data_IF_140067556483
#
_entry.id   IF_140067556483
#
_cell.length_a   1.000
_cell.length_b   1.000
_cell.length_c   1.000
_cell.angle_alpha   90.00
_cell.angle_beta   90.00
_cell.angle_gamma   90.00
#
_symmetry.space_group_name_H-M   'P 1'
#
loop_
_entity.id
_entity.type
_entity.pdbx_description
1 polymer ?
#
# COMPACT_ATOMS: atom_id res chain seq x y z
N UNK A 1 -19.77 11.66 42.08
CA UNK A 1 -18.84 10.32 42.61
C UNK A 1 -19.22 9.33 43.49
N UNK A 2 -18.95 8.64 42.71
CA UNK A 2 -19.69 7.48 42.92
C UNK A 2 -18.09 6.70 43.95
N UNK A 3 -18.56 6.10 44.73
CA UNK A 3 -17.54 5.30 45.92
C UNK A 3 -17.43 4.01 44.93
N UNK A 4 -16.02 4.19 45.29
CA UNK A 4 -14.90 2.56 44.74
C UNK A 4 -15.18 1.84 45.86
N UNK A 5 -15.60 0.74 45.23
CA UNK A 5 -15.64 -0.62 45.87
C UNK A 5 -14.61 -1.11 46.37
N UNK A 6 -13.91 -0.80 47.52
CA UNK A 6 -12.31 -1.50 48.37
C UNK A 6 -12.70 -2.89 48.36
N UNK A 7 -12.22 -3.51 47.73
CA UNK A 7 -12.25 -5.34 47.84
C UNK A 7 -11.46 -5.76 48.85
N UNK A 8 -11.75 -6.03 50.22
CA UNK A 8 -11.46 -6.99 51.42
C UNK A 8 -10.78 -7.87 50.78
N UNK A 9 -9.56 -9.13 50.99
CA UNK A 9 -9.46 -10.41 50.54
C UNK A 9 -10.22 -11.32 51.77
N UNK A 10 -10.36 -12.28 51.48
CA UNK A 10 -11.27 -13.33 52.34
C UNK A 10 -10.50 -14.21 52.75
N UNK A 11 -10.31 -14.26 54.25
CA UNK A 11 -9.53 -14.41 55.05
C UNK A 11 -9.35 -16.07 55.19
N UNK A 12 -8.29 -17.48 54.39
CA UNK A 12 -8.06 -18.75 54.87
C UNK A 12 -7.36 -19.46 53.41
N UNK A 13 -6.80 -18.98 52.61
CA UNK A 13 -6.37 -19.55 51.70
C UNK A 13 -4.30 -18.45 51.35
N UNK A 14 -3.34 -18.70 52.21
CA UNK A 14 -2.61 -18.06 51.41
C UNK A 14 -2.12 -18.81 50.47
N UNK A 15 -1.92 -17.58 49.68
CA UNK A 15 -1.78 -17.73 47.82
C UNK A 15 -0.63 -18.83 48.12
N UNK A 16 -0.35 -19.90 46.89
CA UNK A 16 0.71 -20.95 46.83
C UNK A 16 0.72 -20.98 45.73
N UNK A 17 2.18 -20.87 45.08
CA UNK A 17 2.64 -20.59 43.95
C UNK A 17 1.79 -22.03 42.60
N UNK A 18 1.48 -21.88 41.61
CA UNK A 18 0.47 -22.45 40.79
C UNK A 18 1.64 -23.77 40.15
N UNK A 19 2.83 -23.40 40.18
CA UNK A 19 3.92 -24.27 39.77
C UNK A 19 4.92 -24.43 40.87
N UNK A 20 5.84 -25.06 40.74
CA UNK A 20 7.12 -25.00 41.46
C UNK A 20 7.79 -23.55 41.20
N UNK A 21 8.18 -23.04 41.91
CA UNK A 21 9.14 -21.68 41.85
C UNK A 21 10.43 -21.97 40.72
N UNK A 22 10.55 -20.73 39.77
CA UNK A 22 11.83 -21.65 38.82
C UNK A 22 11.29 -21.78 37.82
N UNK A 23 10.07 -22.38 37.23
CA UNK A 23 9.15 -23.46 36.42
C UNK A 23 9.32 -22.87 35.24
N UNK A 24 9.53 -23.33 34.23
CA UNK A 24 9.21 -22.55 32.90
C UNK A 24 8.04 -23.86 32.36
N UNK A 25 6.98 -22.62 31.79
CA UNK A 25 5.47 -23.23 31.70
C UNK A 25 5.34 -22.76 30.10
N UNK A 26 4.36 -23.42 28.64
CA UNK A 26 3.88 -22.75 27.75
C UNK A 26 2.85 -21.42 28.59
N UNK A 27 3.27 -20.72 27.48
CA UNK A 27 2.53 -19.57 27.55
C UNK A 27 1.19 -19.91 27.14
N UNK A 28 -0.04 -19.19 27.74
CA UNK A 28 -1.54 -19.33 27.15
C UNK A 28 -1.82 -18.76 26.35
N UNK A 29 -1.26 -17.71 25.70
CA UNK A 29 -0.65 -16.84 24.30
C UNK A 29 0.13 -17.24 23.77
N UNK A 30 0.58 -18.34 22.69
CA UNK A 30 1.32 -18.43 21.58
C UNK A 30 1.82 -17.46 20.57
N UNK A 31 1.00 -16.22 20.37
CA UNK A 31 1.07 -15.44 19.57
C UNK A 31 2.77 -14.46 19.53
N UNK A 32 3.28 -14.42 18.73
CA UNK A 32 4.40 -13.44 18.82
C UNK A 32 4.07 -12.44 17.72
N UNK A 33 4.62 -11.13 18.33
CA UNK A 33 4.92 -10.21 17.46
C UNK A 33 5.69 -10.47 16.12
N UNK A 34 5.55 -9.32 15.18
CA UNK A 34 6.95 -9.78 13.94
C UNK A 34 8.00 -9.63 14.39
N UNK A 35 8.21 -8.24 15.49
CA UNK A 35 9.34 -8.14 16.00
C UNK A 35 9.76 -8.90 16.65
N UNK A 36 9.34 -9.43 17.82
CA UNK A 36 9.62 -10.76 18.36
C UNK A 36 10.56 -11.57 18.09
N UNK A 37 9.60 -12.31 16.31
CA UNK A 37 10.12 -13.28 15.36
C UNK A 37 11.12 -13.20 14.79
N UNK A 38 11.49 -11.66 14.65
CA UNK A 38 12.72 -11.19 14.05
C UNK A 38 13.89 -11.22 14.90
N UNK A 39 13.35 -11.15 15.92
CA UNK A 39 14.83 -11.20 17.17
C UNK A 39 14.82 -12.36 17.21
N UNK A 40 14.13 -13.18 17.64
CA UNK A 40 14.22 -14.70 17.26
C UNK A 40 15.09 -15.38 16.35
N UNK A 41 14.91 -15.12 15.57
CA UNK A 41 15.75 -15.54 14.08
C UNK A 41 17.33 -14.98 14.26
N UNK A 42 17.26 -13.65 14.70
CA UNK A 42 18.63 -13.32 14.52
C UNK A 42 19.14 -14.03 15.80
N UNK A 43 18.62 -14.53 17.02
CA UNK A 43 19.73 -14.83 18.46
C UNK A 43 19.79 -16.81 17.73
N UNK A 44 19.11 -16.87 17.19
CA UNK A 44 18.81 -18.24 16.28
C UNK A 44 20.29 -18.38 15.62
N UNK A 45 20.23 -17.22 14.38
CA UNK A 45 20.94 -17.28 13.29
C UNK A 45 22.63 -16.87 14.31
N UNK A 46 22.78 -16.53 15.87
CA UNK A 46 23.99 -16.31 16.17
C UNK A 46 24.35 -17.35 17.21
N UNK A 47 23.40 -18.60 16.97
CA UNK A 47 23.99 -19.89 17.37
C UNK A 47 23.30 -20.04 18.66
N UNK A 48 22.24 -19.29 19.52
CA UNK A 48 21.50 -19.46 20.64
C UNK A 48 20.57 -19.84 20.17
N UNK A 49 20.31 -21.48 21.03
CA UNK A 49 19.19 -22.17 21.01
C UNK A 49 17.75 -21.24 22.00
N UNK A 50 16.31 -21.08 21.35
CA UNK A 50 15.50 -20.34 22.02
C UNK A 50 14.62 -20.85 21.90
N UNK A 51 13.38 -20.73 22.78
CA UNK A 51 11.97 -21.74 22.96
C UNK A 51 11.01 -21.14 21.80
N UNK A 52 10.60 -22.23 21.15
CA UNK A 52 9.58 -22.44 20.64
C UNK A 52 8.37 -21.45 21.27
N UNK A 53 7.90 -20.18 20.29
CA UNK A 53 6.70 -19.67 20.52
C UNK A 53 7.13 -18.89 21.72
N UNK A 54 6.15 -18.51 23.13
CA UNK A 54 6.07 -17.82 23.88
C UNK A 54 5.78 -18.58 25.32
N UNK A 55 6.75 -18.45 26.24
CA UNK A 55 7.23 -19.34 27.43
C UNK A 55 6.78 -18.32 28.65
N UNK A 56 6.39 -19.10 30.00
CA UNK A 56 6.24 -18.09 31.27
C UNK A 56 7.16 -18.95 32.16
N UNK A 57 7.48 -18.28 33.07
CA UNK A 57 8.33 -18.54 34.12
C UNK A 57 7.25 -18.35 35.64
N UNK A 58 7.20 -19.54 36.44
CA UNK A 58 6.73 -19.31 37.72
C UNK A 58 7.54 -18.43 38.60
N UNK A 59 7.45 -17.23 38.48
CA UNK A 59 8.37 -16.53 40.24
C UNK A 59 7.93 -16.57 41.43
N UNK A 60 8.28 -16.40 42.76
CA UNK A 60 8.35 -16.47 43.71
C UNK A 60 7.56 -15.11 44.69
N UNK A 61 7.06 -15.26 45.54
CA UNK A 61 6.00 -14.31 46.41
C UNK A 61 6.39 -12.97 45.57
N UNK A 62 5.86 -11.88 44.85
CA UNK A 62 5.66 -10.64 44.77
C UNK A 62 5.15 -9.80 46.35
N UNK A 63 6.52 -9.36 46.54
CA UNK A 63 6.15 -8.51 48.20
C UNK A 63 5.10 -7.34 48.14
N UNK A 64 5.05 -6.81 46.70
CA UNK A 64 4.14 -5.64 46.65
C UNK A 64 2.87 -6.03 46.36
N UNK A 65 2.43 -7.16 45.34
CA UNK A 65 0.75 -7.92 45.54
C UNK A 65 0.53 -8.78 46.13
N UNK A 66 1.41 -9.55 47.16
CA UNK A 66 1.21 -10.85 47.73
C UNK A 66 0.93 -11.87 46.90
N UNK A 67 1.08 -11.74 45.83
CA UNK A 67 0.62 -13.21 44.77
C UNK A 67 1.83 -13.64 44.25
N UNK A 68 1.62 -14.84 43.57
CA UNK A 68 2.81 -15.53 42.88
C UNK A 68 3.12 -15.51 41.14
N UNK A 69 3.70 -14.56 41.02
CA UNK A 69 3.22 -14.25 39.45
C UNK A 69 3.70 -15.34 38.30
N UNK A 70 3.52 -15.45 37.43
CA UNK A 70 3.79 -15.96 36.00
C UNK A 70 4.22 -15.27 34.95
N UNK A 71 5.22 -14.76 35.04
CA UNK A 71 6.20 -13.69 34.25
C UNK A 71 6.03 -14.83 32.36
N UNK A 72 5.64 -13.69 31.29
CA UNK A 72 5.63 -14.26 29.92
C UNK A 72 6.70 -13.51 29.13
N UNK A 73 8.25 -13.42 29.37
CA UNK A 73 9.07 -12.76 28.97
C UNK A 73 8.84 -13.27 27.27
N UNK A 74 9.15 -12.05 26.52
CA UNK A 74 9.18 -11.87 24.59
C UNK A 74 10.11 -13.21 24.21
N UNK A 75 11.34 -13.64 24.63
CA UNK A 75 11.58 -14.75 24.24
C UNK A 75 12.54 -15.71 25.18
N UNK A 76 12.43 -16.57 25.09
CA UNK A 76 13.82 -17.16 26.36
C UNK A 76 14.54 -18.31 26.12
N UNK A 77 16.09 -17.79 26.30
CA UNK A 77 17.15 -18.55 26.04
C UNK A 77 17.08 -20.04 26.36
N UNK A 78 17.09 -20.80 25.38
CA UNK A 78 17.01 -22.16 25.79
C UNK A 78 18.14 -22.70 26.68
N UNK A 79 18.72 -23.49 27.49
CA UNK A 79 19.60 -23.72 28.43
C UNK A 79 20.31 -23.02 29.35
N UNK A 80 20.18 -21.74 28.80
CA UNK A 80 20.65 -20.75 29.94
C UNK A 80 19.95 -19.85 30.49
N UNK A 81 19.39 -19.56 31.68
CA UNK A 81 18.36 -18.72 32.54
C UNK A 81 18.59 -17.17 31.84
N UNK A 82 18.76 -16.98 30.58
CA UNK A 82 18.53 -15.92 30.35
C UNK A 82 17.05 -15.55 29.29
N UNK A 83 16.41 -14.40 29.49
CA UNK A 83 14.95 -14.39 28.49
C UNK A 83 15.24 -12.76 28.27
N UNK A 84 14.67 -12.11 27.29
CA UNK A 84 14.83 -11.00 26.53
C UNK A 84 13.30 -10.69 26.20
N UNK A 85 13.28 -9.10 26.80
CA UNK A 85 11.69 -8.06 26.59
C UNK A 85 12.23 -7.03 25.70
N UNK A 86 11.08 -6.98 24.91
CA UNK A 86 11.03 -5.89 23.58
C UNK A 86 10.24 -4.60 24.31
N UNK A 87 10.91 -3.74 24.78
CA UNK A 87 10.10 -2.58 25.51
C UNK A 87 10.67 -1.39 24.70
N UNK A 88 9.02 -0.96 24.14
CA UNK A 88 8.32 0.67 23.72
C UNK A 88 8.12 1.23 24.66
N UNK A 89 8.72 2.21 24.02
CA UNK A 89 8.25 3.97 24.84
C UNK A 89 6.44 3.96 25.13
N UNK A 90 5.85 3.41 24.12
CA UNK A 90 4.29 3.94 23.90
C UNK A 90 3.75 2.48 24.92
N UNK A 91 4.76 1.83 25.51
CA UNK A 91 3.82 0.88 26.22
C UNK A 91 4.45 0.94 27.82
N UNK A 92 6.05 1.46 27.86
CA UNK A 92 6.75 1.61 29.15
C UNK A 92 6.89 3.06 29.69
N UNK A 93 6.57 4.49 29.37
CA UNK A 93 7.37 5.07 29.76
C UNK A 93 6.58 5.44 31.31
N UNK A 94 5.80 4.89 31.39
CA UNK A 94 5.27 5.18 33.02
C UNK A 94 5.50 4.14 34.15
N UNK A 95 6.07 2.74 33.28
CA UNK A 95 6.24 1.84 34.09
C UNK A 95 7.78 0.85 34.69
N UNK A 96 8.47 1.76 34.66
CA UNK A 96 9.51 1.44 35.30
C UNK A 96 9.74 1.13 36.45
N UNK A 97 8.99 1.34 37.50
CA UNK A 97 9.19 0.75 38.63
C UNK A 97 8.59 -0.58 38.57
N UNK A 98 7.30 -1.36 37.78
CA UNK A 98 7.12 -2.52 37.52
C UNK A 98 8.40 -3.09 36.91
N UNK A 99 8.47 -2.41 35.66
CA UNK A 99 9.95 -3.54 35.12
C UNK A 99 11.09 -3.60 36.08
N UNK A 100 11.20 -2.85 36.60
CA UNK A 100 12.33 -3.06 38.12
C UNK A 100 11.65 -4.21 38.71
N UNK A 101 10.58 -4.17 39.42
CA UNK A 101 10.03 -5.33 39.76
C UNK A 101 10.46 -6.60 39.21
N UNK A 102 9.31 -6.80 37.55
CA UNK A 102 9.99 -7.60 37.46
C UNK A 102 11.10 -8.55 36.80
N UNK A 103 12.25 -7.29 36.77
CA UNK A 103 13.52 -7.74 37.16
C UNK A 103 13.67 -8.64 37.63
N UNK A 104 13.73 -8.06 39.34
CA UNK A 104 14.19 -8.30 40.55
C UNK A 104 13.10 -9.67 40.73
N UNK A 105 11.74 -10.31 40.35
CA UNK A 105 10.94 -11.69 40.40
C UNK A 105 12.02 -12.45 39.53
N UNK A 106 12.24 -11.97 38.37
CA UNK A 106 12.92 -12.70 37.07
C UNK A 106 14.29 -13.74 38.46
N UNK A 107 14.82 -12.20 38.35
CA UNK A 107 16.63 -12.87 39.57
C UNK A 107 16.22 -13.57 40.34
N UNK A 108 15.49 -13.82 41.42
CA UNK A 108 14.60 -13.86 42.11
C UNK A 108 14.62 -15.98 42.85
N UNK A 109 14.24 -16.16 41.09
CA UNK A 109 14.13 -17.60 40.60
C UNK A 109 15.45 -17.51 39.25
N UNK A 110 16.55 -16.93 39.49
CA UNK A 110 18.14 -17.03 38.82
C UNK A 110 17.84 -16.65 37.35
N UNK A 111 16.92 -15.78 36.77
CA UNK A 111 16.48 -15.53 35.76
C UNK A 111 17.78 -14.39 35.01
N UNK A 112 18.25 -14.35 34.35
CA UNK A 112 18.87 -12.78 33.87
C UNK A 112 18.00 -12.05 32.70
N UNK A 113 17.92 -11.11 33.04
CA UNK A 113 16.49 -10.35 31.57
C UNK A 113 17.93 -9.58 31.07
N UNK A 114 17.46 -9.62 29.82
CA UNK A 114 18.19 -8.52 28.90
C UNK A 114 17.25 -7.75 28.35
N UNK A 115 17.08 -6.35 28.37
CA UNK A 115 16.27 -5.81 27.50
C UNK A 115 16.37 -4.75 26.61
N UNK A 116 15.66 -4.65 25.41
CA UNK A 116 16.13 -3.71 24.16
C UNK A 116 15.27 -2.80 24.70
N UNK A 117 15.11 -1.38 25.10
CA UNK A 117 14.48 -0.49 25.76
C UNK A 117 14.94 0.60 24.61
N UNK A 118 13.16 0.44 23.65
CA UNK A 118 13.47 1.47 22.77
C UNK A 118 12.89 2.52 22.50
N UNK A 119 13.11 4.05 22.11
CA UNK A 119 12.44 5.58 22.55
C UNK A 119 12.90 6.04 23.13
N UNK A 120 14.18 5.78 23.61
CA UNK A 120 15.02 6.48 24.57
C UNK A 120 14.61 6.36 26.07
N UNK A 121 13.89 4.89 26.61
CA UNK A 121 13.58 4.49 27.32
C UNK A 121 14.93 4.35 27.87
N UNK A 122 14.56 4.47 29.74
CA UNK A 122 16.25 4.29 30.55
C UNK A 122 16.40 2.58 31.25
N UNK A 123 17.79 2.86 30.97
CA UNK A 123 18.08 1.62 31.06
C UNK A 123 17.61 0.79 32.93
N UNK A 124 17.65 -0.33 32.68
CA UNK A 124 16.98 -0.64 34.73
C UNK A 124 17.64 -1.65 34.64
N UNK A 125 18.19 -2.51 33.54
CA UNK A 125 19.35 -3.64 33.68
C UNK A 125 20.76 -3.60 33.73
N UNK A 126 21.88 -4.37 33.84
CA UNK A 126 23.11 -4.83 33.22
C UNK A 126 23.36 -4.93 31.92
N UNK A 127 21.98 -5.39 31.09
CA UNK A 127 22.43 -6.12 29.76
C UNK A 127 21.86 -5.03 29.32
N UNK A 128 20.82 -4.15 29.23
CA UNK A 128 20.03 -3.61 28.48
C UNK A 128 21.28 -2.93 27.68
N UNK A 129 19.92 -2.89 26.47
CA UNK A 129 19.88 -2.30 24.81
C UNK A 129 19.51 -0.82 25.05
N UNK A 130 19.55 0.24 25.08
CA UNK A 130 18.78 1.44 24.96
C UNK A 130 19.17 1.59 23.63
N UNK A 131 18.26 2.45 23.12
CA UNK A 131 17.88 2.72 21.48
C UNK A 131 16.78 3.85 21.45
N UNK A 132 17.80 5.06 21.13
CA UNK A 132 17.10 6.33 20.99
C UNK A 132 15.97 6.68 19.72
N UNK A 133 15.87 5.31 19.09
CA UNK A 133 14.48 5.56 18.13
C UNK A 133 13.59 4.68 19.16
N UNK A 134 12.36 4.92 18.27
CA UNK A 134 11.09 3.91 18.86
C UNK A 134 11.06 2.60 18.08
N UNK A 135 11.56 2.76 17.03
CA UNK A 135 12.01 1.46 16.40
C UNK A 135 13.41 0.25 15.86
N UNK A 136 13.20 -0.44 16.59
CA UNK A 136 14.76 -0.82 16.74
C UNK A 136 15.20 -1.25 15.00
N UNK A 137 16.49 -0.22 15.18
CA UNK A 137 17.80 -0.40 13.70
C UNK A 137 18.31 -1.65 13.84
N UNK A 138 19.16 -1.83 12.59
CA UNK A 138 20.03 -3.23 12.90
C UNK A 138 20.81 -3.26 13.78
N UNK A 139 21.52 -1.96 13.93
CA UNK A 139 22.84 -1.59 15.32
C UNK A 139 22.05 -2.47 16.44
N UNK A 140 20.79 -1.93 16.82
CA UNK A 140 20.12 -1.89 18.33
C UNK A 140 20.32 -3.57 17.94
N UNK A 141 19.22 -3.95 16.80
CA UNK A 141 18.96 -6.02 17.32
C UNK A 141 20.39 -6.52 17.11
N UNK A 142 21.83 -6.30 16.92
CA UNK A 142 22.90 -6.80 16.43
C UNK A 142 23.57 -6.12 18.00
N UNK A 143 23.11 -5.45 18.51
CA UNK A 143 23.71 -4.91 19.97
C UNK A 143 23.13 -5.82 21.29
N UNK A 144 21.91 -5.86 20.94
CA UNK A 144 21.47 -7.43 21.95
C UNK A 144 20.69 -8.27 21.40
N UNK A 145 21.83 -8.69 20.55
CA UNK A 145 22.64 -10.64 20.37
C UNK A 145 23.53 -10.45 20.73
N UNK A 146 24.32 -9.48 21.14
CA UNK A 146 25.74 -9.35 21.73
C UNK A 146 25.58 -9.68 23.29
N UNK A 147 24.63 -8.53 24.08
CA UNK A 147 24.52 -8.24 25.08
C UNK A 147 23.77 -10.20 25.54
N UNK A 148 22.79 -10.46 24.80
CA UNK A 148 21.86 -11.99 25.42
C UNK A 148 23.67 -12.93 25.30
N UNK A 149 24.27 -12.54 24.19
CA UNK A 149 25.62 -13.63 24.26
C UNK A 149 26.26 -13.75 25.55
N UNK A 150 26.60 -12.65 25.92
CA UNK A 150 27.42 -12.08 27.19
C UNK A 150 26.81 -12.70 28.49
N UNK A 151 25.43 -12.42 28.47
CA UNK A 151 24.63 -13.11 29.18
C UNK A 151 25.00 -14.44 29.15
N UNK A 152 24.87 -15.21 28.85
CA UNK A 152 24.63 -16.58 28.18
C UNK A 152 25.83 -17.20 28.42
N UNK A 153 27.14 -16.29 28.15
CA UNK A 153 28.26 -16.75 28.94
C UNK A 153 28.96 -16.54 29.92
N UNK A 154 28.09 -15.79 30.81
CA UNK A 154 28.26 -15.11 32.12
C UNK A 154 29.53 -14.11 32.35
N UNK A 155 29.67 -13.27 30.97
CA UNK A 155 29.92 -12.02 31.17
C UNK A 155 29.69 -10.79 31.75
N UNK A 156 30.13 -10.25 32.60
CA UNK A 156 29.59 -9.26 33.59
C UNK A 156 28.72 -8.27 32.39
N UNK A 157 27.49 -7.90 32.46
CA UNK A 157 26.51 -7.08 31.81
C UNK A 157 27.30 -5.44 31.85
N UNK A 158 27.09 -5.05 30.77
CA UNK A 158 27.23 -3.78 30.51
C UNK A 158 26.18 -3.24 29.46
N UNK A 159 25.32 -2.06 29.54
CA UNK A 159 24.47 -1.11 29.17
C UNK A 159 25.28 -0.40 27.47
N UNK A 160 24.53 -0.86 26.93
CA UNK A 160 24.46 -0.32 25.27
C UNK A 160 23.49 0.43 25.16
N UNK A 161 24.29 1.51 24.58
CA UNK A 161 23.48 2.78 23.82
C UNK A 161 23.97 2.94 22.34
N UNK A 162 22.27 3.08 21.60
CA UNK A 162 22.55 3.07 20.27
C UNK A 162 21.63 4.32 20.07
N UNK A 163 22.39 5.55 19.59
CA UNK A 163 22.42 6.92 19.19
C UNK A 163 21.00 6.42 17.86
N UNK A 164 20.29 7.43 17.75
CA UNK A 164 19.09 7.56 16.86
C UNK A 164 20.09 8.13 15.57
N UNK A 165 20.00 7.31 15.01
CA UNK A 165 20.72 7.73 13.17
C UNK A 165 20.45 8.80 13.20
N UNK A 166 21.03 10.12 12.58
CA UNK A 166 20.66 11.58 12.07
C UNK A 166 20.41 10.89 10.82
N UNK A 167 18.98 10.62 10.08
CA UNK A 167 18.74 10.41 9.19
C UNK A 167 19.78 10.87 7.51
N UNK A 168 20.72 10.59 7.31
CA UNK A 168 21.28 11.57 5.88
C UNK A 168 20.43 12.03 5.22
N UNK A 169 20.51 13.21 4.69
CA UNK A 169 19.44 13.54 3.83
C UNK A 169 19.11 12.85 2.45
N UNK A 170 17.59 11.97 3.08
CA UNK A 170 17.07 11.66 1.88
C UNK A 170 17.93 11.98 0.32
N UNK A 171 18.59 11.67 -0.36
CA UNK A 171 19.20 12.45 -1.82
C UNK A 171 18.24 12.29 -2.68
N UNK A 172 17.49 11.67 -2.76
CA UNK A 172 16.12 11.26 -3.67
C UNK A 172 14.56 12.02 -3.01
N UNK A 173 14.87 13.25 -3.47
CA UNK A 173 13.42 13.79 -3.29
C UNK A 173 12.29 12.72 -3.34
N UNK A 174 11.14 12.84 -2.77
CA UNK A 174 9.87 12.09 -3.36
C UNK A 174 9.46 12.57 -4.44
N UNK A 175 9.26 11.31 -5.51
CA UNK A 175 8.86 11.59 -6.48
C UNK A 175 7.25 12.12 -6.15
N UNK A 176 7.46 13.39 -7.56
CA UNK A 176 5.99 13.90 -7.63
C UNK A 176 4.93 12.77 -8.67
N UNK A 177 5.31 12.04 -9.20
CA UNK A 177 4.53 11.03 -9.50
C UNK A 177 4.02 9.92 -8.25
N UNK A 178 2.88 10.19 -8.83
CA UNK A 178 1.78 9.11 -8.07
C UNK A 178 2.00 7.64 -8.15
N UNK A 179 1.28 6.34 -7.57
CA UNK A 179 1.61 4.75 -8.66
C UNK A 179 0.83 5.29 -9.91
N UNK A 180 1.28 4.33 -10.86
CA UNK A 180 0.54 4.15 -11.74
C UNK A 180 -0.38 2.76 -11.99
N UNK A 181 -1.51 2.70 -11.97
CA UNK A 181 -2.25 1.65 -11.58
C UNK A 181 -3.38 1.72 -12.59
N UNK A 182 -3.66 0.41 -13.02
CA UNK A 182 -4.98 -0.54 -13.80
C UNK A 182 -6.46 0.85 -13.53
N UNK A 183 -6.44 0.77 -14.42
CA UNK A 183 -8.40 1.80 -14.36
C UNK A 183 -9.24 0.75 -14.35
N UNK A 184 -10.57 0.90 -13.10
CA UNK A 184 -11.25 0.07 -12.89
C UNK A 184 -12.37 0.07 -13.78
N UNK A 185 -12.66 1.18 -14.68
CA UNK A 185 -13.99 1.37 -15.75
C UNK A 185 -13.41 1.49 -17.52
N UNK A 186 -12.02 1.67 -17.34
CA UNK A 186 -11.99 1.62 -19.06
C UNK A 186 -10.71 0.77 -19.05
N UNK A 187 -10.44 0.19 -20.17
CA UNK A 187 -9.73 -1.26 -20.64
C UNK A 187 -8.67 -0.43 -21.29
N UNK A 188 -7.62 -1.12 -20.81
CA UNK A 188 -6.33 -0.24 -21.30
C UNK A 188 -5.96 0.95 -20.85
N UNK A 189 -6.43 1.28 -19.63
CA UNK A 189 -6.42 2.80 -19.30
C UNK A 189 -5.62 2.46 -17.77
N UNK A 190 -4.87 3.24 -17.23
CA UNK A 190 -4.31 3.58 -16.42
C UNK A 190 -4.50 4.71 -15.52
N UNK A 191 -4.52 4.84 -13.99
CA UNK A 191 -4.96 6.15 -13.33
C UNK A 191 -3.39 6.99 -13.27
N UNK A 192 -2.93 7.66 -13.23
CA UNK A 192 -1.30 8.41 -12.71
C UNK A 192 -1.96 10.08 -11.96
N UNK A 193 -1.07 10.17 -11.19
CA UNK A 193 -1.55 11.16 -10.35
C UNK A 193 0.21 12.43 -10.53
N UNK A 194 -0.06 13.66 -10.36
CA UNK A 194 1.30 14.48 -10.66
C UNK A 194 1.03 15.51 -9.13
N UNK A 195 1.78 15.58 -8.41
CA UNK A 195 1.92 16.50 -6.99
C UNK A 195 2.48 17.90 -8.00
N UNK A 196 1.70 18.83 -7.98
CA UNK A 196 2.39 20.17 -8.48
C UNK A 196 3.01 20.94 -7.22
N UNK A 197 3.62 22.20 -7.11
CA UNK A 197 4.48 22.83 -6.31
C UNK A 197 3.93 23.11 -5.25
N UNK A 198 2.59 23.68 -5.46
CA UNK A 198 2.40 24.33 -4.43
C UNK A 198 1.28 22.74 -3.61
N UNK A 199 1.71 21.99 -3.90
CA UNK A 199 1.34 20.47 -3.44
C UNK A 199 -0.81 20.14 -4.20
N UNK A 200 -0.93 20.49 -4.83
CA UNK A 200 -1.91 20.26 -5.62
C UNK A 200 -1.82 19.46 -6.62
N UNK A 201 -2.89 17.78 -6.63
CA UNK A 201 -2.64 16.80 -7.31
C UNK A 201 -3.51 17.04 -8.84
N UNK A 202 -2.34 16.85 -9.64
CA UNK A 202 -3.58 16.45 -10.99
C UNK A 202 -3.62 15.03 -11.50
N UNK A 203 -5.27 15.04 -11.47
CA UNK A 203 -5.47 13.51 -11.89
C UNK A 203 -5.64 13.34 -12.97
N UNK A 204 -4.97 12.53 -13.68
CA UNK A 204 -4.33 11.92 -14.85
C UNK A 204 -4.80 10.40 -14.94
N UNK A 205 -5.10 10.54 -16.94
CA UNK A 205 -5.64 9.00 -17.19
C UNK A 205 -4.81 8.96 -18.51
N UNK A 206 -4.02 7.69 -18.65
CA UNK A 206 -3.03 7.05 -19.49
C UNK A 206 -4.09 6.12 -20.20
N UNK A 207 -4.61 6.41 -21.17
CA UNK A 207 -5.38 6.02 -21.87
C UNK A 207 -4.63 4.93 -23.14
N UNK A 208 -5.43 3.71 -23.47
CA UNK A 208 -5.27 2.99 -24.65
C UNK A 208 -3.70 2.75 -24.79
N UNK A 209 -3.54 1.45 -23.60
CA UNK A 209 -2.25 1.14 -23.16
C UNK A 209 -0.77 1.95 -23.50
N UNK A 210 -1.11 3.22 -23.08
CA UNK A 210 -0.46 4.24 -22.66
C UNK A 210 0.18 5.11 -24.41
N UNK A 211 -0.81 5.15 -24.86
CA UNK A 211 -1.02 6.07 -26.12
C UNK A 211 -1.33 7.73 -26.06
N UNK A 212 -2.29 7.91 -25.04
CA UNK A 212 -2.77 9.12 -25.19
C UNK A 212 -3.05 9.51 -23.55
N UNK A 213 -1.92 10.62 -23.02
CA UNK A 213 -2.66 11.23 -21.72
C UNK A 213 -3.86 11.79 -22.19
N UNK A 214 -4.41 12.14 -20.55
CA UNK A 214 -6.03 12.62 -20.55
C UNK A 214 -6.06 12.91 -18.95
N UNK A 215 -7.34 13.67 -18.69
CA UNK A 215 -7.69 14.06 -17.37
C UNK A 215 -9.45 13.27 -17.28
N UNK A 216 -8.95 13.31 -15.67
CA UNK A 216 -9.64 13.23 -15.01
C UNK A 216 -11.15 13.70 -15.00
N UNK A 217 -12.49 13.80 -15.62
CA UNK A 217 -13.32 14.71 -15.85
C UNK A 217 -14.97 14.07 -14.39
N UNK A 218 -14.81 13.71 -13.73
CA UNK A 218 -15.69 13.71 -12.88
C UNK A 218 -16.55 12.09 -12.90
N UNK A 219 -17.62 12.49 -13.65
CA UNK A 219 -18.63 11.60 -13.80
C UNK A 219 -18.49 11.47 -15.13
N UNK A 220 -17.82 11.93 -16.11
CA UNK A 220 -17.70 12.05 -17.54
C UNK A 220 -16.78 11.53 -18.59
N UNK A 221 -16.55 11.67 -19.61
CA UNK A 221 -15.40 10.66 -20.48
C UNK A 221 -14.31 11.53 -20.35
N UNK A 222 -13.17 10.92 -20.11
CA UNK A 222 -12.19 11.43 -19.74
C UNK A 222 -11.78 12.31 -20.73
N UNK A 223 -11.44 13.59 -20.86
CA UNK A 223 -11.03 14.78 -22.08
C UNK A 223 -9.00 14.72 -22.09
N UNK A 224 -9.17 14.49 -23.39
CA UNK A 224 -7.78 14.22 -23.93
C UNK A 224 -6.47 15.64 -23.95
N UNK A 225 -5.27 15.45 -23.51
CA UNK A 225 -4.56 16.49 -23.51
C UNK A 225 -3.24 16.69 -24.30
N UNK A 226 -2.87 14.92 -24.31
CA UNK A 226 -1.89 14.67 -25.18
C UNK A 226 -1.27 13.06 -25.69
N UNK A 227 -0.65 13.48 -26.80
CA UNK A 227 -0.11 11.62 -27.48
C UNK A 227 0.70 11.80 -26.18
N UNK A 228 0.96 10.63 -26.10
CA UNK A 228 2.10 9.91 -25.12
C UNK A 228 3.29 8.63 -25.58
N UNK A 229 2.72 8.11 -26.54
CA UNK A 229 3.48 7.10 -27.01
C UNK A 229 4.10 5.85 -26.04
N UNK A 230 3.44 5.69 -25.12
CA UNK A 230 4.13 4.62 -24.16
C UNK A 230 3.45 3.28 -24.58
N UNK A 231 2.51 3.01 -25.20
CA UNK A 231 1.88 2.04 -26.07
C UNK A 231 3.60 0.76 -26.63
N UNK A 232 4.03 1.69 -27.07
CA UNK A 232 5.73 1.51 -27.54
C UNK A 232 7.05 1.30 -26.74
N UNK A 233 6.84 2.15 -25.31
CA UNK A 233 7.59 1.72 -24.43
C UNK A 233 7.29 0.02 -23.57
N UNK A 234 8.29 -0.88 -22.17
CA UNK A 234 8.08 -1.57 -21.82
C UNK A 234 7.85 -0.88 -20.82
N UNK A 235 6.63 -1.99 -20.01
CA UNK A 235 5.55 -1.25 -19.31
C UNK A 235 6.45 -0.81 -17.26
N UNK A 236 7.66 -1.77 -17.22
CA UNK A 236 8.56 -1.22 -16.23
C UNK A 236 8.80 0.03 -16.71
N UNK A 237 9.02 0.24 -17.74
CA UNK A 237 9.87 2.17 -17.57
C UNK A 237 9.17 3.04 -17.81
N UNK A 238 7.88 2.58 -18.10
CA UNK A 238 6.59 3.74 -18.28
C UNK A 238 6.45 4.79 -16.78
N UNK A 239 6.86 4.39 -15.68
CA UNK A 239 7.18 5.39 -14.01
C UNK A 239 8.53 6.26 -14.55
N UNK A 240 9.34 5.86 -15.29
CA UNK A 240 10.80 6.40 -15.84
C UNK A 240 10.12 7.44 -16.91
N UNK A 241 9.46 7.45 -18.12
CA UNK A 241 9.20 8.51 -19.03
C UNK A 241 8.00 9.23 -18.47
N UNK A 242 6.81 8.91 -17.39
CA UNK A 242 6.20 9.69 -17.36
C UNK A 242 6.99 11.11 -16.29
N UNK A 243 7.76 10.21 -15.65
CA UNK A 243 8.63 11.29 -14.36
C UNK A 243 9.34 12.50 -15.30
N UNK A 244 9.97 12.15 -16.04
CA UNK A 244 10.83 12.63 -16.69
C UNK A 244 9.76 13.91 -17.69
N UNK A 245 8.77 13.38 -18.55
CA UNK A 245 7.90 13.95 -18.93
C UNK A 245 7.20 15.39 -18.13
N UNK A 246 6.53 14.49 -16.70
CA UNK A 246 6.30 15.85 -15.74
C UNK A 246 6.83 16.84 -15.47
N UNK A 247 8.20 16.19 -14.81
CA UNK A 247 9.43 17.40 -14.64
C UNK A 247 9.60 18.56 -15.92
N UNK A 248 9.62 17.92 -17.21
CA UNK A 248 9.93 19.39 -17.86
C UNK A 248 8.44 19.91 -18.64
N UNK A 249 7.30 19.42 -18.64
CA UNK A 249 6.46 19.49 -18.86
C UNK A 249 6.04 20.63 -17.90
N UNK A 250 5.39 22.39 -18.27
CA UNK A 250 4.44 22.91 -17.82
C UNK A 250 3.25 22.53 -17.53
N UNK A 251 2.62 23.19 -16.32
CA UNK A 251 1.62 22.54 -15.48
C UNK A 251 0.18 23.24 -16.52
N UNK A 252 0.47 23.97 -17.56
CA UNK A 252 -0.67 24.57 -18.37
C UNK A 252 -0.62 23.62 -19.60
N UNK A 253 0.46 22.90 -20.18
CA UNK A 253 0.53 22.37 -21.26
C UNK A 253 -0.60 20.70 -20.63
N UNK A 254 -0.46 20.63 -19.48
CA UNK A 254 -1.23 18.90 -18.99
C UNK A 254 -2.94 19.44 -18.35
N UNK A 255 -3.50 20.60 -18.82
CA UNK A 255 -4.72 20.65 -19.43
C UNK A 255 -5.49 20.31 -20.51
N UNK A 256 -6.79 19.32 -20.03
CA UNK A 256 -7.94 18.98 -21.48
C UNK A 256 -7.97 20.00 -22.45
N UNK A 257 -7.44 19.72 -23.62
CA UNK A 257 -7.84 20.55 -24.73
C UNK A 257 -8.75 20.08 -26.04
N UNK A 258 -9.10 18.54 -25.55
CA UNK A 258 -9.95 18.10 -26.61
C UNK A 258 -10.74 17.18 -26.24
N UNK A 259 -12.16 16.61 -26.99
CA UNK A 259 -13.07 15.87 -26.51
C UNK A 259 -12.76 13.68 -26.91
N UNK A 260 -11.27 14.09 -28.24
CA UNK A 260 -11.25 12.89 -28.43
C UNK A 260 -9.66 13.35 -28.68
N UNK A 261 -8.96 12.30 -29.02
CA UNK A 261 -7.22 12.64 -29.35
C UNK A 261 -6.91 13.37 -30.23
N UNK A 262 -7.64 13.08 -31.46
CA UNK A 262 -7.94 14.04 -32.62
C UNK A 262 -8.55 15.66 -32.48
N UNK A 263 -9.09 15.65 -31.75
CA UNK A 263 -10.01 16.88 -31.42
C UNK A 263 -11.60 16.94 -30.96
N UNK A 264 -12.71 17.68 -31.17
CA UNK A 264 -13.93 17.41 -30.79
C UNK A 264 -14.96 16.70 -31.51
N UNK A 265 -14.26 16.44 -32.71
CA UNK A 265 -15.48 15.48 -33.60
C UNK A 265 -15.50 14.33 -33.96
N UNK A 266 -15.93 13.15 -33.72
CA UNK A 266 -15.89 11.98 -33.72
C UNK A 266 -16.54 11.74 -35.65
N UNK A 267 -17.73 11.72 -35.84
CA UNK A 267 -17.86 11.74 -37.01
C UNK A 267 -17.90 13.43 -37.39
N UNK A 268 -18.06 13.08 -38.70
CA UNK A 268 -18.04 14.60 -39.74
C UNK A 268 -18.84 14.53 -40.96
N UNK A 269 -18.99 15.81 -41.45
CA UNK A 269 -20.06 15.71 -42.45
C UNK A 269 -21.31 16.43 -42.06
N UNK A 270 -21.95 16.72 -42.95
CA UNK A 270 -23.05 17.85 -43.12
C UNK A 270 -24.51 17.29 -42.01
N UNK A 271 -24.59 15.74 -41.65
CA UNK A 271 -25.18 15.36 -41.02
C UNK A 271 -24.51 14.54 -39.57
N UNK A 272 -23.71 15.12 -39.23
CA UNK A 272 -22.63 14.42 -38.32
C UNK A 272 -23.52 14.57 -36.38
N UNK A 273 -24.04 15.99 -36.36
CA UNK A 273 -24.59 16.29 -35.17
C UNK A 273 -25.76 15.21 -34.67
N UNK A 274 -26.56 14.49 -35.74
CA UNK A 274 -27.21 13.73 -35.84
C UNK A 274 -26.70 11.84 -35.36
N UNK A 275 -25.59 12.04 -35.37
CA UNK A 275 -25.18 11.06 -34.76
C UNK A 275 -24.83 11.00 -33.32
N UNK A 276 -25.88 10.43 -32.88
CA UNK A 276 -25.53 10.27 -30.66
C UNK A 276 -24.61 9.44 -30.21
N UNK A 277 -23.74 9.89 -29.87
CA UNK A 277 -22.47 9.02 -28.72
C UNK A 277 -22.94 9.10 -27.62
N UNK A 278 -23.10 8.10 -26.84
CA UNK A 278 -23.49 7.79 -25.24
C UNK A 278 -22.50 9.23 -24.96
N UNK A 279 -22.78 9.70 -23.61
CA UNK A 279 -21.87 9.93 -22.46
C UNK A 279 -20.68 9.52 -21.82
N UNK A 280 -20.51 8.08 -22.27
CA UNK A 280 -19.68 7.01 -21.61
C UNK A 280 -18.93 6.70 -22.69
N UNK A 281 -19.20 7.36 -23.94
CA UNK A 281 -18.47 6.84 -25.55
C UNK A 281 -16.65 7.04 -25.14
N UNK A 282 -16.11 6.43 -25.19
CA UNK A 282 -14.72 6.63 -25.48
C UNK A 282 -13.50 5.78 -25.63
N UNK A 283 -12.75 6.36 -26.54
CA UNK A 283 -12.06 5.54 -27.87
C UNK A 283 -10.80 4.39 -27.24
N UNK A 284 -11.21 4.26 -26.00
CA UNK A 284 -10.18 3.18 -25.43
C UNK A 284 -10.76 1.60 -25.52
N UNK A 285 -12.51 2.03 -25.98
CA UNK A 285 -12.84 0.71 -26.01
C UNK A 285 -12.83 -0.04 -26.84
N UNK A 286 -13.22 -1.33 -28.10
CA UNK A 286 -13.38 -2.06 -29.18
C UNK A 286 -14.75 -1.73 -29.44
N UNK A 287 -15.96 -1.95 -28.83
CA UNK A 287 -16.83 -2.00 -29.46
C UNK A 287 -18.01 -0.76 -29.10
N UNK A 288 -18.96 -0.11 -29.80
CA UNK A 288 -20.25 0.29 -29.37
C UNK A 288 -21.31 0.61 -30.47
N UNK A 289 -22.24 0.22 -29.94
CA UNK A 289 -23.55 0.80 -30.53
C UNK A 289 -24.25 2.15 -30.21
N UNK A 290 -24.89 2.70 -31.08
CA UNK A 290 -25.13 4.53 -31.31
C UNK A 290 -25.93 4.41 -31.85
N UNK A 291 -27.00 5.47 -31.81
CA UNK A 291 -28.33 5.65 -32.69
C UNK A 291 -27.81 6.82 -33.61
N UNK A 292 -28.56 6.91 -34.72
CA UNK A 292 -28.78 8.16 -35.53
C UNK A 292 -30.23 8.44 -36.06
N UNK A 293 -30.37 9.73 -37.01
CA UNK A 293 -31.33 10.43 -37.23
C UNK A 293 -31.26 10.73 -38.46
N UNK A 294 -30.49 10.00 -39.21
CA UNK A 294 -30.08 10.86 -40.56
C UNK A 294 -30.81 10.86 -41.65
N UNK A 295 -31.00 11.84 -42.21
CA UNK A 295 -31.94 11.78 -43.40
C UNK A 295 -31.65 11.46 -45.03
N UNK A 296 -32.32 10.56 -44.93
CA UNK A 296 -32.09 9.99 -46.09
C UNK A 296 -31.19 9.03 -46.60
N UNK A 297 -30.19 7.95 -45.67
CA UNK A 297 -29.18 7.23 -45.67
C UNK A 297 -29.85 6.44 -46.77
N UNK A 298 -29.02 6.15 -47.76
CA UNK A 298 -29.25 5.36 -48.91
C UNK A 298 -28.14 4.00 -48.91
N UNK A 299 -26.63 4.35 -48.75
CA UNK A 299 -25.55 3.69 -48.20
C UNK A 299 -24.66 3.77 -46.98
N UNK A 300 -23.90 2.72 -46.70
CA UNK A 300 -22.75 2.65 -45.95
C UNK A 300 -21.86 1.96 -46.04
N UNK A 301 -20.54 2.53 -45.42
CA UNK A 301 -19.45 1.80 -45.55
C UNK A 301 -18.68 1.86 -44.39
N UNK A 302 -17.40 0.89 -44.52
CA UNK A 302 -16.42 1.20 -43.28
C UNK A 302 -16.29 2.87 -42.22
N UNK A 303 -16.63 3.66 -42.94
CA UNK A 303 -15.87 4.71 -43.33
C UNK A 303 -17.18 5.91 -42.62
N UNK A 304 -17.87 5.66 -43.01
CA UNK A 304 -19.77 6.42 -42.68
C UNK A 304 -20.52 6.02 -43.82
N UNK A 305 -22.33 6.85 -43.54
CA UNK A 305 -23.20 6.90 -44.21
C UNK A 305 -23.29 7.85 -45.38
N UNK A 306 -23.84 7.08 -46.31
CA UNK A 306 -24.11 8.52 -47.93
C UNK A 306 -25.60 8.38 -48.07
N UNK A 307 -26.12 9.45 -48.37
CA UNK A 307 -27.20 9.71 -48.97
C UNK A 307 -27.37 9.07 -50.58
N UNK A 308 -28.21 9.75 -51.44
CA UNK A 308 -28.46 9.03 -52.04
C UNK A 308 -27.20 9.88 -53.39
N UNK A 309 -26.85 9.21 -54.96
CA UNK A 309 -25.82 9.85 -55.47
C UNK A 309 -24.69 8.84 -54.73
N UNK A 310 -24.56 8.84 -53.44
CA UNK A 310 -23.33 8.67 -52.68
C UNK A 310 -22.92 10.18 -52.28
N UNK A 311 -23.18 10.93 -51.68
CA UNK A 311 -23.10 11.97 -51.08
C UNK A 311 -23.21 11.80 -49.66
N UNK A 312 -22.03 12.39 -48.68
CA UNK A 312 -21.48 11.79 -47.37
C UNK A 312 -22.63 12.96 -46.68
N UNK A 313 -23.49 11.75 -45.77
CA UNK A 313 -24.47 12.49 -44.82
C UNK A 313 -23.31 12.82 -43.45
N UNK A 314 -22.41 11.41 -42.85
CA UNK A 314 -21.65 11.60 -41.79
C UNK A 314 -20.85 10.16 -41.99
N UNK A 315 -19.81 10.86 -41.71
CA UNK A 315 -18.40 9.78 -42.12
C UNK A 315 -17.47 10.12 -40.81
N UNK A 316 -16.89 8.94 -40.29
CA UNK A 316 -16.36 9.02 -39.05
C UNK A 316 -14.91 9.78 -39.51
N UNK A 317 -14.66 10.20 -38.14
CA UNK A 317 -13.29 11.30 -38.34
C UNK A 317 -11.95 10.79 -39.13
N UNK A 318 -11.47 10.72 -39.99
CA UNK A 318 -10.16 10.48 -40.72
C UNK A 318 -8.89 9.89 -39.19
N UNK A 319 -8.90 10.59 -37.81
CA UNK A 319 -8.01 9.82 -37.16
C UNK A 319 -8.79 8.61 -36.39
N UNK A 320 -10.31 8.80 -36.52
CA UNK A 320 -10.43 7.73 -35.60
C UNK A 320 -10.54 6.55 -36.51
N UNK A 321 -10.54 6.24 -38.25
CA UNK A 321 -10.25 5.54 -38.99
C UNK A 321 -8.70 5.31 -38.69
N UNK A 322 -8.16 5.78 -38.92
CA UNK A 322 -6.62 5.52 -38.31
C UNK A 322 -6.14 4.47 -37.05
N UNK A 323 -7.25 5.18 -36.47
CA UNK A 323 -7.08 4.55 -34.57
C UNK A 323 -7.73 3.01 -35.03
N UNK A 324 -7.93 3.00 -36.16
CA UNK A 324 -8.51 1.58 -36.16
C UNK A 324 -10.38 1.19 -36.21
N UNK A 325 -10.67 2.24 -35.66
CA UNK A 325 -12.46 2.44 -35.50
C UNK A 325 -12.98 2.43 -37.12
N UNK A 326 -14.02 1.40 -37.25
CA UNK A 326 -14.79 1.20 -38.72
C UNK A 326 -16.49 1.51 -38.16
N UNK A 327 -17.35 1.67 -38.82
CA UNK A 327 -18.30 1.71 -39.03
C UNK A 327 -18.81 -0.39 -39.24
N UNK A 328 -19.65 -1.12 -38.59
CA UNK A 328 -19.58 -2.41 -38.59
C UNK A 328 -21.22 -2.59 -38.87
N UNK A 329 -22.05 -2.01 -39.04
CA UNK A 329 -23.38 -2.52 -38.55
C UNK A 329 -24.27 -1.07 -38.82
N UNK A 330 -25.26 -1.15 -40.12
CA UNK A 330 -26.02 -0.13 -39.71
C UNK A 330 -27.71 -0.46 -39.60
N UNK A 331 -28.56 -0.40 -38.94
CA UNK A 331 -30.42 -0.81 -39.09
C UNK A 331 -31.15 -0.09 -38.46
N UNK A 332 -32.29 -0.18 -39.68
CA UNK A 332 -33.46 0.96 -39.29
C UNK A 332 -34.27 0.16 -37.71
N UNK A 333 -34.69 0.91 -37.04
CA UNK A 333 -35.26 0.26 -36.00
C UNK A 333 -36.22 1.81 -35.50
N UNK A 334 -37.10 1.38 -34.95
CA UNK A 334 -38.61 2.65 -34.40
C UNK A 334 -38.67 2.52 -32.91
N UNK A 335 -38.52 3.78 -32.53
CA UNK A 335 -38.94 3.90 -30.50
C UNK A 335 -39.65 4.94 -30.96
N UNK A 336 -40.00 5.62 -29.43
CA UNK A 336 -40.90 6.13 -29.01
C UNK A 336 -41.16 7.03 -29.55
N UNK A 337 -39.95 7.62 -29.96
CA UNK A 337 -40.06 9.17 -30.87
C UNK A 337 -39.73 9.35 -32.61
N UNK A 338 -40.62 8.32 -33.33
CA UNK A 338 -39.71 7.56 -34.22
C UNK A 338 -39.53 6.84 -34.59
N UNK A 339 -38.69 6.61 -36.00
CA UNK A 339 -38.21 5.98 -36.82
C UNK A 339 -36.37 6.53 -36.53
N UNK A 340 -35.31 5.56 -36.48
CA UNK A 340 -34.01 5.97 -36.06
C UNK A 340 -32.80 4.62 -37.13
N UNK A 341 -31.57 5.07 -37.12
CA UNK A 341 -30.69 4.15 -37.33
C UNK A 341 -30.10 3.86 -36.20
N UNK A 342 -29.60 2.47 -35.78
CA UNK A 342 -28.73 2.01 -34.69
C UNK A 342 -27.51 1.59 -35.65
N UNK A 343 -26.06 2.06 -34.99
CA UNK A 343 -25.10 1.92 -35.57
C UNK A 343 -24.00 0.83 -34.45
N UNK A 344 -23.23 0.00 -34.99
CA UNK A 344 -22.36 -0.80 -34.69
C UNK A 344 -21.01 0.20 -35.28
N UNK A 345 -20.07 0.47 -34.15
CA UNK A 345 -18.82 0.94 -34.67
C UNK A 345 -17.83 -0.07 -34.03
N UNK A 346 -16.68 -0.61 -34.35
CA UNK A 346 -15.60 -1.28 -33.72
C UNK A 346 -14.43 -0.57 -33.64
N UNK A 347 -13.56 -0.43 -33.04
CA UNK A 347 -12.26 -0.52 -32.91
C UNK A 347 -11.41 -1.87 -33.40
N UNK A 348 -10.32 -2.14 -34.31
CA UNK A 348 -9.94 -3.37 -34.64
C UNK A 348 -7.89 -2.70 -33.77
N UNK A 349 -7.98 -3.15 -32.68
CA UNK A 349 -6.60 -2.27 -32.10
C UNK A 349 -5.67 -3.11 -33.38
N UNK A 350 -4.63 -2.02 -33.54
CA UNK A 350 -3.42 -2.46 -34.22
C UNK A 350 -2.96 -3.45 -33.46
N UNK A 351 -2.73 -4.60 -33.07
CA UNK A 351 -1.87 -5.68 -32.14
C UNK A 351 -0.47 -4.79 -32.76
N UNK A 352 0.03 -4.30 -31.81
CA UNK A 352 1.53 -4.22 -31.20
C UNK A 352 2.03 -5.65 -30.82
N UNK A 353 2.34 -6.22 -31.35
CA UNK A 353 3.11 -7.52 -31.52
C UNK A 353 3.06 -7.82 -30.17
N UNK A 354 2.87 -9.12 -29.54
CA UNK A 354 2.86 -10.18 -28.22
C UNK A 354 4.52 -10.13 -27.73
N UNK A 355 4.07 -9.92 -26.48
CA UNK A 355 5.31 -10.05 -25.49
C UNK A 355 4.75 -11.00 -24.54
N UNK A 356 5.34 -12.43 -24.29
CA UNK A 356 4.80 -13.10 -23.42
C UNK A 356 5.76 -12.70 -21.57
#
# INVERSE_FOLDING_TARGET
>A
MSPSRSYAPRPGVTPAPKYPVGTVVQSKNPTTSKLEEQVRGKLVAAGLQVHQGRSAIQCDQDPIHGNYPVLTPDVLVSRSKVCVEIDSEKTHTEEVDNDRSRNALLAGVGWTVVRLRLGGLEAIGDYDVVCEASVPSAAAIDALVAAVTDAVDGVPGTVRRIAKKTAAPRKKEKSRLGAVAAHSHHDGAYYASWTLEDGEKLRLIIMDEGRWLAAESGHGAPRFIRLLELHRVDRKKWREELEGLFTTTDTEELVPVSKYPWGEEFFIGPQADKVHLYDKFHPGMERWALTANLDGPAGWGPGGISGSEGVTLADLHPEAIACGWRLTAVAWDSGYRGDFQRLEITRTPERTGHWA
#
